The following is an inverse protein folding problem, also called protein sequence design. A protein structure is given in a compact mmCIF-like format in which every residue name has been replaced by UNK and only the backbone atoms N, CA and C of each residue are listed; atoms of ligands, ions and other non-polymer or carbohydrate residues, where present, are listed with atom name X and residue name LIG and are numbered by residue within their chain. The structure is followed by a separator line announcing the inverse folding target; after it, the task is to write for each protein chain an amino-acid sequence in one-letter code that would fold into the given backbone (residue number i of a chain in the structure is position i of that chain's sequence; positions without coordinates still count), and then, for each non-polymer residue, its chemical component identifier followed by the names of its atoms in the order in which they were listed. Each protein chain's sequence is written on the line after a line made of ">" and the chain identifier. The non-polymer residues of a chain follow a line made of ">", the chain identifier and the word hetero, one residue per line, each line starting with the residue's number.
data_IF_828727682818
#
_entry.id   IF_828727682818
#
_cell.length_a   1.000
_cell.length_b   1.000
_cell.length_c   1.000
_cell.angle_alpha   90.00
_cell.angle_beta   90.00
_cell.angle_gamma   90.00
#
_symmetry.space_group_name_H-M   'P 1'
#
loop_
_entity.id
_entity.type
_entity.pdbx_description
1 polymer ?
#
# COMPACT_ATOMS: atom_id res chain seq x y z
N UNK A 1 -39.31 -30.71 -13.77
CA UNK A 1 -38.87 -29.28 -12.88
C UNK A 1 -38.27 -29.10 -11.68
N UNK A 2 -36.90 -29.86 -11.14
CA UNK A 2 -36.47 -29.43 -10.46
C UNK A 2 -35.59 -28.49 -9.97
N UNK A 3 -36.10 -27.62 -8.60
CA UNK A 3 -35.31 -26.06 -8.69
C UNK A 3 -33.89 -27.05 -7.64
N UNK A 4 -33.31 -26.60 -8.56
CA UNK A 4 -31.51 -26.78 -7.12
C UNK A 4 -31.83 -25.21 -6.60
N UNK A 5 -31.37 -25.59 -5.50
CA UNK A 5 -30.73 -24.38 -4.26
C UNK A 5 -29.71 -23.90 -4.70
N UNK A 6 -30.11 -22.29 -4.67
CA UNK A 6 -28.57 -21.43 -4.51
C UNK A 6 -27.87 -21.38 -3.19
N UNK A 7 -26.69 -22.21 -3.14
CA UNK A 7 -26.12 -22.14 -2.62
C UNK A 7 -25.55 -20.67 -1.71
N UNK A 8 -25.82 -20.05 -0.69
CA UNK A 8 -25.59 -19.17 -0.05
C UNK A 8 -23.56 -19.38 -0.05
N UNK A 9 -23.66 -18.31 -0.43
CA UNK A 9 -21.73 -18.73 0.13
C UNK A 9 -21.62 -18.47 1.35
N UNK A 10 -20.93 -20.04 2.18
CA UNK A 10 -21.16 -19.60 3.67
C UNK A 10 -19.65 -19.10 4.17
N UNK A 11 -19.92 -18.14 5.31
CA UNK A 11 -19.18 -17.56 6.04
C UNK A 11 -17.92 -18.24 6.15
N UNK A 12 -16.79 -17.42 5.35
CA UNK A 12 -15.37 -18.21 5.57
C UNK A 12 -14.88 -16.83 6.03
N UNK A 13 -14.97 -16.76 7.07
CA UNK A 13 -14.89 -16.06 8.28
C UNK A 13 -12.77 -15.95 7.77
N UNK A 14 -12.30 -15.27 7.29
CA UNK A 14 -10.71 -15.03 6.89
C UNK A 14 -10.48 -14.64 8.51
N UNK A 15 -10.16 -15.18 9.11
CA UNK A 15 -9.37 -14.59 10.10
C UNK A 15 -8.30 -13.50 9.64
N UNK A 16 -8.22 -12.12 9.62
CA UNK A 16 -7.12 -11.57 9.00
C UNK A 16 -6.14 -11.28 10.01
N UNK A 17 -6.26 -11.87 11.32
CA UNK A 17 -5.79 -11.93 12.54
C UNK A 17 -4.60 -11.71 12.81
N UNK A 18 -3.21 -12.06 12.11
CA UNK A 18 -1.87 -12.79 12.15
C UNK A 18 -0.97 -11.87 11.04
N UNK A 19 -1.48 -10.93 10.52
CA UNK A 19 -0.69 -10.13 9.92
C UNK A 19 -0.15 -8.68 9.91
N UNK A 20 -1.21 -8.06 11.12
CA UNK A 20 -0.76 -6.18 11.27
C UNK A 20 -0.20 -6.36 12.25
N UNK A 21 1.24 -6.73 12.72
CA UNK A 21 2.31 -6.61 13.60
C UNK A 21 3.88 -6.38 12.78
N UNK A 22 4.34 -5.97 11.51
CA UNK A 22 5.03 -5.64 11.07
C UNK A 22 4.64 -3.71 10.68
N UNK A 23 5.00 -2.76 11.38
CA UNK A 23 5.72 -1.76 10.65
C UNK A 23 4.69 -0.95 9.71
N UNK A 24 3.53 -0.64 9.55
CA UNK A 24 3.52 0.81 9.21
C UNK A 24 4.07 1.66 9.61
N UNK A 25 5.69 1.54 8.88
CA UNK A 25 6.13 2.97 8.58
C UNK A 25 5.82 3.86 7.39
N UNK A 26 4.13 4.32 7.73
CA UNK A 26 3.47 4.93 6.79
C UNK A 26 4.47 6.70 7.00
N UNK A 27 5.30 6.04 5.75
CA UNK A 27 5.71 7.47 5.22
C UNK A 27 4.80 8.38 5.06
N UNK A 28 4.56 9.37 6.50
CA UNK A 28 4.05 10.55 6.27
C UNK A 28 4.22 11.24 4.81
N UNK A 29 3.84 12.07 4.74
CA UNK A 29 3.87 12.65 2.70
C UNK A 29 4.82 13.89 3.33
N UNK A 30 6.37 13.97 3.19
CA UNK A 30 7.33 14.61 3.18
C UNK A 30 7.15 16.26 3.26
N UNK A 31 6.66 16.29 4.84
CA UNK A 31 6.64 17.79 5.13
C UNK A 31 7.70 18.60 4.38
N UNK A 32 7.02 19.70 3.46
CA UNK A 32 8.04 20.03 2.23
C UNK A 32 8.64 21.18 3.19
N UNK A 33 10.27 20.97 3.38
CA UNK A 33 10.71 21.81 3.85
C UNK A 33 10.48 23.45 3.67
N UNK A 34 10.49 24.29 4.29
CA UNK A 34 10.54 25.73 3.94
C UNK A 34 11.65 26.34 3.24
N UNK A 35 11.70 27.28 2.21
CA UNK A 35 13.12 27.93 1.65
C UNK A 35 12.85 29.01 3.21
N UNK A 36 14.60 29.36 3.12
CA UNK A 36 14.82 30.08 4.06
C UNK A 36 14.53 31.77 3.86
N UNK A 37 13.34 33.06 4.26
CA UNK A 37 14.03 33.98 3.96
C UNK A 37 14.99 34.53 4.07
N UNK A 38 15.22 35.81 4.16
CA UNK A 38 16.52 37.03 4.41
C UNK A 38 16.05 37.31 6.26
N UNK A 39 16.73 36.80 7.09
CA UNK A 39 16.69 37.50 7.85
C UNK A 39 17.65 38.44 8.35
N UNK A 40 17.91 39.42 8.34
CA UNK A 40 18.91 40.14 8.20
C UNK A 40 19.27 40.08 10.16
N UNK A 41 20.50 39.20 10.15
CA UNK A 41 21.21 39.28 11.51
C UNK A 41 22.32 39.97 11.31
N UNK A 42 23.38 39.87 12.38
CA UNK A 42 24.27 41.13 12.42
C UNK A 42 25.27 40.94 12.00
N UNK A 43 26.10 40.95 11.18
CA UNK A 43 27.47 40.64 10.90
C UNK A 43 28.77 40.28 11.73
N UNK A 44 28.94 39.01 11.86
CA UNK A 44 30.10 38.62 12.65
C UNK A 44 31.25 38.03 11.54
N UNK A 45 32.70 37.71 11.98
CA UNK A 45 33.13 37.93 10.81
C UNK A 45 33.18 36.08 9.94
N UNK A 46 32.96 36.97 8.56
CA UNK A 46 32.72 36.03 7.59
C UNK A 46 31.36 36.30 7.26
N UNK A 47 31.32 37.60 6.80
CA UNK A 47 29.74 37.95 5.83
C UNK A 47 30.11 37.43 4.71
N UNK A 48 29.05 36.83 4.23
CA UNK A 48 29.07 36.53 2.60
C UNK A 48 29.11 37.74 1.68
N UNK A 49 29.99 37.50 0.37
CA UNK A 49 29.87 38.88 -0.60
C UNK A 49 28.85 39.75 -0.82
N UNK A 50 28.91 41.30 -0.71
CA UNK A 50 27.74 41.78 -1.20
C UNK A 50 26.89 41.45 -2.36
N UNK A 51 27.56 40.69 -3.56
CA UNK A 51 26.88 40.56 -4.47
C UNK A 51 25.89 39.18 -4.02
N UNK A 52 26.58 38.51 -3.43
CA UNK A 52 26.04 37.05 -3.01
C UNK A 52 24.71 37.16 -2.42
N UNK A 53 24.69 38.10 -1.40
CA UNK A 53 23.40 38.76 -0.71
C UNK A 53 22.26 39.12 -1.42
N UNK A 54 22.74 39.90 -2.67
CA UNK A 54 21.70 40.81 -3.38
C UNK A 54 20.89 39.61 -4.05
N UNK A 55 22.25 38.80 -5.05
CA UNK A 55 21.40 37.47 -5.35
C UNK A 55 20.87 36.76 -4.74
N UNK A 56 21.31 36.68 -3.68
CA UNK A 56 20.50 35.44 -2.48
C UNK A 56 18.81 36.05 -2.17
N UNK A 57 18.69 37.78 -2.03
CA UNK A 57 17.36 38.32 -1.42
C UNK A 57 16.46 38.03 -3.13
N UNK A 58 17.26 38.49 -4.47
CA UNK A 58 16.68 38.16 -5.36
C UNK A 58 16.15 36.92 -5.37
N UNK A 59 16.61 35.65 -4.86
CA UNK A 59 16.07 34.53 -5.16
C UNK A 59 15.01 33.89 -4.03
N UNK A 60 15.49 34.91 -3.03
CA UNK A 60 14.13 34.45 -1.82
C UNK A 60 12.91 35.39 -1.97
N UNK A 61 12.93 36.71 -2.62
CA UNK A 61 11.53 36.89 -3.00
C UNK A 61 11.18 36.53 -4.41
N UNK A 62 11.83 35.55 -5.34
CA UNK A 62 10.88 34.62 -6.16
C UNK A 62 10.63 33.55 -5.71
N UNK A 63 11.15 32.69 -4.32
CA UNK A 63 10.55 31.92 -4.02
C UNK A 63 9.27 31.95 -3.46
N UNK A 64 9.70 33.34 -2.96
CA UNK A 64 7.99 33.93 -1.64
C UNK A 64 6.95 34.02 -2.56
N UNK A 65 7.15 34.51 -4.01
CA UNK A 65 6.15 34.67 -4.88
C UNK A 65 5.76 33.74 -5.30
N UNK A 66 6.20 32.58 -5.52
CA UNK A 66 6.29 31.52 -6.26
C UNK A 66 5.18 30.78 -5.28
N UNK A 67 5.45 31.06 -3.91
CA UNK A 67 4.87 30.10 -3.07
C UNK A 67 3.39 30.96 -2.54
N UNK A 68 2.95 32.36 -2.76
CA UNK A 68 1.88 33.02 -3.09
C UNK A 68 1.14 32.98 -4.22
N UNK A 69 1.74 32.96 -5.37
CA UNK A 69 0.73 32.36 -6.66
C UNK A 69 0.66 30.95 -6.53
N UNK A 70 1.37 30.02 -6.21
CA UNK A 70 0.93 28.68 -6.07
C UNK A 70 1.85 28.14 -7.45
N UNK A 71 2.12 29.01 -8.11
CA UNK A 71 3.17 28.84 -9.46
C UNK A 71 4.59 28.28 -9.05
N UNK A 72 4.44 26.59 -9.39
CA UNK A 72 5.97 26.11 -8.66
C UNK A 72 7.13 26.37 -10.13
N UNK A 73 8.34 27.29 -9.78
CA UNK A 73 9.24 26.73 -11.35
C UNK A 73 10.55 26.36 -10.32
N UNK A 74 10.77 25.54 -9.95
CA UNK A 74 11.47 24.60 -9.31
C UNK A 74 13.18 24.83 -9.69
N UNK A 75 12.80 25.03 -11.18
CA UNK A 75 14.46 25.02 -12.19
C UNK A 75 15.21 26.63 -12.16
N UNK A 76 13.65 27.55 -12.44
CA UNK A 76 14.51 28.85 -12.28
C UNK A 76 14.85 29.06 -10.68
N UNK A 77 13.85 28.80 -9.69
CA UNK A 77 14.91 29.06 -8.11
C UNK A 77 16.39 28.20 -8.53
N UNK A 78 16.31 26.72 -8.46
CA UNK A 78 17.72 26.30 -8.65
C UNK A 78 18.70 27.44 -9.28
N UNK A 79 18.38 27.99 -10.59
CA UNK A 79 19.77 28.48 -11.21
C UNK A 79 20.18 30.09 -10.78
N UNK A 80 19.24 30.73 -9.79
CA UNK A 80 19.07 31.73 -8.93
C UNK A 80 20.25 31.65 -7.65
N UNK A 81 19.31 30.16 -7.05
CA UNK A 81 20.40 30.13 -5.78
C UNK A 81 22.07 29.50 -6.10
N UNK A 82 21.88 28.93 -7.41
CA UNK A 82 23.66 28.06 -7.76
C UNK A 82 24.22 29.35 -8.24
N UNK A 83 23.42 30.47 -9.33
CA UNK A 83 24.14 32.22 -9.20
C UNK A 83 25.04 32.58 -7.27
N UNK A 84 24.21 32.11 -6.36
CA UNK A 84 24.13 32.70 -4.92
C UNK A 84 25.64 32.02 -4.51
N UNK A 85 25.43 30.27 -4.98
CA UNK A 85 26.51 29.70 -4.22
C UNK A 85 28.20 30.12 -5.39
N UNK A 86 27.51 30.81 -6.81
CA UNK A 86 29.23 30.18 -7.10
C UNK A 86 29.76 31.91 -6.98
N UNK A 87 28.76 32.91 -6.50
CA UNK A 87 29.39 34.60 -6.52
C UNK A 87 30.10 34.07 -4.27
N UNK A 88 29.44 33.35 -3.82
CA UNK A 88 30.20 33.20 -2.47
C UNK A 88 30.10 31.61 -1.94
N UNK A 89 30.81 30.79 -2.75
CA UNK A 89 30.88 29.27 -1.83
C UNK A 89 30.68 28.76 -0.85
N UNK A 90 30.79 30.00 0.46
CA UNK A 90 30.92 29.64 1.77
C UNK A 90 29.23 30.32 2.36
N UNK A 91 28.46 30.74 0.97
CA UNK A 91 26.87 30.87 1.86
C UNK A 91 25.84 29.54 1.76
N UNK A 92 25.88 29.55 3.26
CA UNK A 92 25.85 28.27 3.84
C UNK A 92 23.68 28.39 3.35
N UNK A 93 23.41 28.85 3.24
CA UNK A 93 21.63 29.59 3.40
C UNK A 93 21.34 29.36 1.73
N UNK A 94 22.20 29.21 0.57
CA UNK A 94 22.43 28.69 -0.51
C UNK A 94 21.92 27.51 -0.84
N UNK A 95 23.17 26.54 -0.24
CA UNK A 95 23.36 24.95 -0.22
C UNK A 95 22.00 24.57 0.49
N UNK A 96 21.28 25.17 1.75
CA UNK A 96 20.07 24.73 2.19
C UNK A 96 19.13 24.70 1.29
N UNK A 97 18.74 26.37 1.30
CA UNK A 97 18.00 25.64 -0.52
C UNK A 97 17.96 25.06 -1.40
N UNK A 98 19.29 25.33 -1.85
CA UNK A 98 19.69 24.10 -2.93
C UNK A 98 18.71 22.31 -2.74
N UNK A 99 19.13 22.41 -1.11
CA UNK A 99 19.29 20.68 -0.49
C UNK A 99 17.76 21.04 -0.44
N UNK A 100 17.02 22.01 -0.01
CA UNK A 100 15.37 21.79 -0.56
C UNK A 100 14.75 21.31 -1.88
N UNK A 101 15.63 22.39 -2.88
CA UNK A 101 14.64 21.79 -4.25
C UNK A 101 15.39 20.40 -4.76
N UNK A 102 16.07 20.02 -4.43
CA UNK A 102 16.77 18.64 -4.84
C UNK A 102 15.87 17.92 -4.21
N UNK A 103 15.72 17.71 -2.70
CA UNK A 103 14.50 16.92 -2.04
C UNK A 103 12.98 17.21 -2.82
N UNK A 104 12.49 18.40 -3.37
CA UNK A 104 11.31 18.48 -4.19
C UNK A 104 11.15 17.77 -5.50
N UNK A 105 12.91 17.58 -6.18
CA UNK A 105 12.51 16.99 -7.28
C UNK A 105 12.86 15.61 -7.04
N UNK A 106 12.70 15.15 -5.90
CA UNK A 106 13.00 13.65 -5.41
C UNK A 106 14.68 13.11 -5.48
N UNK A 107 15.60 14.06 -5.50
CA UNK A 107 16.71 13.78 -5.52
C UNK A 107 17.61 13.58 -3.74
N UNK A 108 17.34 12.40 -3.27
CA UNK A 108 17.60 12.48 -2.22
C UNK A 108 18.93 12.83 -1.72
N UNK A 109 20.10 12.14 -2.48
CA UNK A 109 21.35 12.06 -2.00
C UNK A 109 21.59 13.58 -2.27
N UNK A 110 21.86 13.97 -3.36
CA UNK A 110 21.93 15.15 -3.45
C UNK A 110 21.40 16.40 -2.87
N UNK A 111 20.09 16.24 -1.40
CA UNK A 111 19.63 17.06 -0.71
C UNK A 111 20.28 16.45 0.49
N UNK A 112 20.60 15.48 0.67
CA UNK A 112 21.56 15.01 1.73
C UNK A 112 23.09 15.39 1.84
N UNK A 113 23.98 15.56 0.74
CA UNK A 113 24.94 16.27 0.68
C UNK A 113 25.07 17.87 0.68
N UNK A 114 23.95 18.36 -0.08
CA UNK A 114 23.36 20.05 0.05
C UNK A 114 23.37 20.35 1.34
N UNK A 115 22.40 19.32 2.38
CA UNK A 115 22.64 20.05 3.86
C UNK A 115 23.88 20.08 4.68
N UNK A 116 24.37 18.74 4.15
CA UNK A 116 25.40 18.48 4.77
C UNK A 116 26.72 20.00 4.99
N UNK A 117 26.57 20.15 3.40
CA UNK A 117 27.60 21.14 3.17
C UNK A 117 26.81 22.35 3.90
N UNK A 118 25.65 22.53 3.74
CA UNK A 118 25.23 24.11 4.77
C UNK A 118 25.40 23.96 6.16
N UNK A 119 25.63 22.62 6.48
CA UNK A 119 26.19 22.90 8.19
C UNK A 119 27.49 22.48 8.07
N UNK A 120 28.74 22.17 7.23
CA UNK A 120 29.99 22.37 7.66
C UNK A 120 30.18 23.92 7.07
N UNK A 121 29.48 24.82 6.24
CA UNK A 121 29.57 26.48 6.58
C UNK A 121 29.28 27.06 8.01
N UNK A 122 28.25 26.67 8.32
CA UNK A 122 27.77 27.20 9.32
C UNK A 122 26.64 26.40 10.42
N UNK A 123 27.48 25.76 11.47
CA UNK A 123 27.20 24.62 12.12
C UNK A 123 25.61 25.19 12.69
N UNK A 124 25.49 26.37 12.69
CA UNK A 124 24.64 26.96 13.74
C UNK A 124 22.77 27.02 12.51
N UNK A 125 23.14 26.54 11.44
CA UNK A 125 21.98 26.48 10.76
C UNK A 125 20.78 25.43 10.93
N UNK A 126 20.16 25.52 11.75
CA UNK A 126 19.16 24.50 12.07
C UNK A 126 17.81 24.51 11.13
N UNK A 127 17.51 25.24 10.09
CA UNK A 127 17.28 24.25 9.33
C UNK A 127 17.58 23.09 8.46
N UNK A 128 18.70 23.67 8.02
CA UNK A 128 19.75 22.58 7.41
C UNK A 128 19.96 21.31 8.21
N UNK A 129 20.44 21.41 9.41
CA UNK A 129 19.86 20.47 10.50
C UNK A 129 19.14 19.43 10.59
N UNK A 130 17.61 19.93 10.74
CA UNK A 130 16.14 19.93 10.62
C UNK A 130 15.79 18.82 9.20
N UNK A 131 16.48 19.40 8.17
CA UNK A 131 16.08 18.86 6.92
C UNK A 131 17.41 17.34 6.60
N UNK A 132 18.21 17.23 6.97
CA UNK A 132 19.09 16.26 7.19
C UNK A 132 18.81 15.40 8.05
N UNK A 133 18.27 15.49 9.64
CA UNK A 133 18.23 14.46 10.37
C UNK A 133 16.68 13.81 9.92
N UNK A 134 15.80 14.81 9.04
CA UNK A 134 14.06 14.15 8.39
C UNK A 134 14.58 13.40 7.27
N UNK A 135 15.82 13.78 6.56
CA UNK A 135 16.28 12.75 5.32
C UNK A 135 17.28 11.38 5.93
N UNK A 136 17.53 11.94 7.26
CA UNK A 136 18.72 10.48 7.63
C UNK A 136 17.29 9.46 8.32
N UNK A 137 16.42 9.91 9.22
CA UNK A 137 15.16 9.29 9.78
C UNK A 137 14.67 8.55 8.66
N UNK A 138 14.33 9.10 7.72
CA UNK A 138 13.32 8.53 6.43
C UNK A 138 14.23 7.46 5.78
N UNK A 139 15.44 7.47 6.48
CA UNK A 139 16.25 5.78 6.04
C UNK A 139 16.35 5.04 6.88
N UNK A 140 15.68 5.30 7.49
CA UNK A 140 15.72 4.32 8.94
C UNK A 140 16.89 4.81 10.29
N UNK A 141 17.49 5.37 9.97
CA UNK A 141 18.52 5.69 10.71
C UNK A 141 18.57 6.70 12.18
N UNK A 142 17.89 5.98 12.69
CA UNK A 142 17.14 6.58 13.95
C UNK A 142 18.56 7.72 14.90
N UNK A 143 19.48 6.73 15.06
CA UNK A 143 20.53 7.11 15.83
C UNK A 143 20.97 8.52 15.55
N UNK A 144 21.22 8.56 14.20
CA UNK A 144 22.07 9.50 13.39
C UNK A 144 21.13 11.07 13.00
N UNK A 145 20.03 10.89 12.88
CA UNK A 145 19.29 12.10 13.32
C UNK A 145 18.69 12.05 14.76
N UNK A 146 18.76 11.20 15.66
CA UNK A 146 18.63 12.03 17.39
C UNK A 146 20.24 12.44 17.43
N UNK A 147 21.43 12.24 16.79
CA UNK A 147 22.04 12.50 17.13
C UNK A 147 22.32 14.14 16.69
N UNK A 148 22.12 14.67 15.10
CA UNK A 148 21.85 15.64 14.68
C UNK A 148 20.92 16.54 15.18
N UNK A 149 19.93 16.52 15.69
CA UNK A 149 19.03 16.72 16.83
C UNK A 149 19.49 17.36 18.19
N UNK A 150 20.14 16.24 18.66
CA UNK A 150 21.03 16.79 20.02
C UNK A 150 22.06 17.32 19.68
N UNK A 151 22.80 17.73 18.56
CA UNK A 151 23.67 19.11 18.00
C UNK A 151 22.65 20.33 17.99
N UNK A 152 21.26 20.55 17.73
CA UNK A 152 20.54 21.49 17.80
C UNK A 152 20.43 21.80 18.83
N UNK A 153 19.67 20.76 19.89
CA UNK A 153 19.94 21.54 20.90
C UNK A 153 20.25 21.61 21.96
N UNK A 154 21.91 21.50 21.94
CA UNK A 154 22.75 21.83 22.76
C UNK A 154 23.58 22.95 22.10
N UNK A 155 23.33 23.61 20.90
CA UNK A 155 23.15 25.30 20.13
C UNK A 155 22.09 25.80 20.44
N UNK A 156 21.29 25.40 21.11
CA UNK A 156 19.98 26.10 21.02
C UNK A 156 18.90 25.66 21.61
N UNK A 157 19.41 25.92 23.83
CA UNK A 157 18.74 24.96 24.73
C UNK A 157 17.13 25.46 24.64
N UNK A 158 17.16 26.08 24.69
CA UNK A 158 15.35 26.99 24.87
C UNK A 158 14.54 26.27 23.36
N UNK A 159 15.30 25.58 22.63
CA UNK A 159 14.24 25.14 21.79
C UNK A 159 13.70 24.14 21.83
N UNK A 160 12.17 24.13 21.74
CA UNK A 160 11.34 23.49 21.80
C UNK A 160 11.16 22.43 20.89
N UNK A 161 11.54 22.78 19.54
CA UNK A 161 11.40 21.90 18.62
C UNK A 161 12.28 20.33 18.64
N UNK A 162 13.59 20.79 18.43
CA UNK A 162 14.26 20.04 18.62
C UNK A 162 14.58 18.99 19.91
N UNK A 163 13.44 19.47 21.30
CA UNK A 163 13.42 18.70 21.79
C UNK A 163 12.06 17.75 21.08
N UNK A 164 11.24 18.34 20.84
CA UNK A 164 10.30 17.65 20.42
C UNK A 164 10.48 16.35 19.33
N UNK A 165 11.31 16.39 17.98
CA UNK A 165 12.15 15.90 17.30
C UNK A 165 12.93 14.49 18.16
N UNK A 166 13.95 15.08 19.23
CA UNK A 166 14.12 13.45 20.17
C UNK A 166 13.65 13.28 20.28
N UNK A 167 12.15 13.53 21.20
CA UNK A 167 10.63 13.21 22.04
C UNK A 167 10.65 11.84 21.10
N UNK A 168 9.92 12.15 19.81
CA UNK A 168 9.50 11.16 18.89
C UNK A 168 10.69 10.43 18.00
N UNK A 169 11.90 10.60 17.93
CA UNK A 169 13.01 9.66 17.72
C UNK A 169 12.98 8.77 18.64
N UNK A 170 13.06 9.09 19.93
CA UNK A 170 13.14 7.96 21.09
C UNK A 170 12.35 7.16 21.37
N UNK A 171 10.72 7.16 21.39
CA UNK A 171 9.75 6.92 20.91
C UNK A 171 9.77 5.74 20.04
N UNK A 172 10.06 5.99 18.77
CA UNK A 172 10.44 5.32 17.34
C UNK A 172 11.44 4.09 17.58
N UNK A 173 12.48 4.89 18.87
CA UNK A 173 13.56 3.62 19.17
C UNK A 173 12.96 2.51 19.90
N UNK A 174 11.83 2.83 20.58
CA UNK A 174 11.38 2.23 21.88
C UNK A 174 11.15 2.46 23.06
N UNK A 175 12.93 3.89 23.34
CA UNK A 175 12.81 4.42 24.49
C UNK A 175 11.50 5.36 25.40
N UNK A 176 10.50 4.48 25.51
CA UNK A 176 9.46 5.77 25.75
C UNK A 176 9.65 6.22 26.94
N UNK A 177 10.55 6.22 27.60
CA UNK A 177 11.06 6.99 29.29
C UNK A 177 11.78 7.83 28.42
N UNK A 178 12.86 8.07 27.36
CA UNK A 178 12.91 8.98 27.48
C UNK A 178 12.12 10.29 26.58
N UNK A 179 11.45 8.62 25.50
CA UNK A 179 10.68 9.97 24.80
C UNK A 179 9.52 10.94 25.65
N UNK A 180 9.11 10.55 26.71
CA UNK A 180 8.21 10.80 27.81
C UNK A 180 9.15 12.27 28.25
N UNK A 181 10.42 11.98 28.58
CA UNK A 181 11.66 13.34 29.34
C UNK A 181 11.27 14.43 28.57
N UNK A 182 12.21 13.89 26.79
CA UNK A 182 12.42 14.72 25.86
C UNK A 182 11.32 15.71 25.54
N UNK A 183 9.55 15.12 25.81
CA UNK A 183 8.41 15.87 24.88
C UNK A 183 7.95 16.91 26.48
N UNK A 184 8.46 15.97 27.76
CA UNK A 184 8.01 17.43 28.89
C UNK A 184 9.03 18.37 28.52
N UNK A 185 10.06 18.11 28.33
CA UNK A 185 11.14 19.18 28.11
C UNK A 185 10.70 20.14 27.25
N UNK A 186 10.05 19.84 25.87
CA UNK A 186 9.78 20.70 24.64
C UNK A 186 8.78 21.47 25.70
N UNK A 187 7.53 21.01 25.88
CA UNK A 187 6.49 21.67 26.82
C UNK A 187 6.57 22.34 28.24
N UNK A 188 7.48 22.57 28.62
CA UNK A 188 8.56 23.52 29.63
C UNK A 188 8.92 24.97 28.71
N UNK A 189 9.53 24.26 27.70
CA UNK A 189 10.22 25.35 27.02
C UNK A 189 8.88 26.56 25.75
N UNK A 190 7.85 25.55 25.10
CA UNK A 190 6.89 25.74 24.83
C UNK A 190 5.78 24.84 25.09
N UNK A 191 4.41 25.81 26.03
CA UNK A 191 3.40 24.80 26.37
C UNK A 191 2.44 24.46 25.47
N UNK A 192 2.44 25.02 24.00
CA UNK A 192 1.56 24.75 22.79
C UNK A 192 2.47 23.93 21.62
N UNK A 193 3.40 23.55 21.78
CA UNK A 193 3.99 22.49 20.78
C UNK A 193 3.42 21.04 21.20
N UNK A 194 3.20 21.40 19.24
CA UNK A 194 1.54 19.97 19.34
C UNK A 194 2.75 18.73 19.29
N UNK A 195 4.02 18.86 18.56
CA UNK A 195 4.30 17.43 18.25
C UNK A 195 4.90 16.78 19.91
N UNK A 196 5.60 17.52 20.82
CA UNK A 196 5.15 16.95 22.25
C UNK A 196 4.47 16.57 22.30
N UNK A 197 3.04 17.33 22.32
CA UNK A 197 1.64 16.47 22.93
C UNK A 197 1.56 15.19 22.10
N UNK A 198 1.55 15.06 20.49
CA UNK A 198 1.60 14.21 19.56
C UNK A 198 2.36 12.67 20.15
N UNK A 199 4.03 12.99 20.47
CA UNK A 199 4.52 11.94 21.07
C UNK A 199 4.11 11.29 22.14
N UNK A 200 3.84 11.82 23.14
CA UNK A 200 3.24 11.84 24.54
C UNK A 200 1.97 11.10 24.43
N UNK A 201 1.14 11.44 23.13
CA UNK A 201 -0.05 10.41 23.27
C UNK A 201 0.39 9.13 22.71
N UNK A 202 1.43 9.23 21.84
CA UNK A 202 1.41 8.08 21.09
C UNK A 202 2.44 6.99 21.80
N UNK A 203 3.62 7.54 22.81
CA UNK A 203 4.80 6.77 23.98
C UNK A 203 3.15 6.20 24.29
N UNK A 204 2.27 6.58 24.63
CA UNK A 204 1.50 6.03 26.11
C UNK A 204 0.83 5.21 25.39
N UNK A 205 0.59 5.64 24.41
CA UNK A 205 -0.73 4.55 23.07
C UNK A 205 0.21 2.85 23.56
N UNK A 206 1.48 3.41 22.99
CA UNK A 206 2.72 2.58 22.88
C UNK A 206 2.94 1.36 23.84
N UNK A 207 2.92 1.85 25.28
CA UNK A 207 3.20 1.78 26.84
C UNK A 207 1.50 0.72 27.27
N UNK A 208 0.73 0.83 26.35
CA UNK A 208 -0.91 0.67 26.52
C UNK A 208 -1.50 1.61 27.75
N UNK A 209 -1.00 2.80 28.25
CA UNK A 209 -1.65 3.93 29.21
C UNK A 209 -2.71 4.22 28.68
N UNK A 210 -3.94 3.94 28.03
CA UNK A 210 -4.50 4.44 26.74
C UNK A 210 -5.15 5.67 27.68
N UNK A 211 -5.72 5.09 29.29
CA UNK A 211 -5.99 6.64 30.16
C UNK A 211 -4.91 7.83 30.25
N UNK A 212 -4.01 8.03 30.19
CA UNK A 212 -2.99 9.14 30.12
C UNK A 212 -3.09 9.28 28.45
N UNK A 213 -3.13 8.54 27.42
CA UNK A 213 -2.82 8.91 26.35
C UNK A 213 -4.50 10.47 25.75
N UNK A 214 -5.29 9.40 26.23
CA UNK A 214 -6.70 10.25 26.10
C UNK A 214 -6.73 11.54 27.26
N UNK A 215 -5.83 11.37 28.14
CA UNK A 215 -5.91 12.85 29.21
C UNK A 215 -5.15 13.98 28.48
N UNK A 216 -4.15 13.42 27.63
CA UNK A 216 -2.90 14.46 26.91
C UNK A 216 -3.69 15.00 25.83
N UNK A 217 -4.15 13.81 25.50
CA UNK A 217 -5.30 14.00 24.20
C UNK A 217 -6.14 15.39 24.04
N UNK A 218 -7.32 15.41 25.10
CA UNK A 218 -7.60 16.41 25.57
C UNK A 218 -7.45 17.61 25.82
N UNK A 219 -5.73 17.64 26.62
CA UNK A 219 -5.26 18.68 26.61
C UNK A 219 -4.58 19.53 25.33
N UNK A 220 -4.13 19.01 24.65
CA UNK A 220 -3.66 19.04 22.84
C UNK A 220 -5.01 19.84 22.36
N UNK A 221 -6.08 19.35 22.43
CA UNK A 221 -7.11 19.96 21.70
C UNK A 221 -7.67 21.25 22.21
N UNK A 222 -7.32 21.71 23.42
CA UNK A 222 -7.70 22.97 23.78
C UNK A 222 -6.63 24.05 23.47
N UNK A 223 -5.30 23.42 22.85
CA UNK A 223 -4.19 23.99 22.20
C UNK A 223 -4.62 24.40 20.26
N UNK A 224 -4.90 23.11 19.83
CA UNK A 224 -5.55 23.30 18.24
C UNK A 224 -6.46 22.48 18.41
N UNK A 225 -7.88 22.68 17.30
CA UNK A 225 -9.08 22.02 16.90
C UNK A 225 -8.73 21.88 15.45
N UNK A 226 -7.43 22.44 14.62
CA UNK A 226 -7.55 21.86 13.51
C UNK A 226 -5.87 21.12 12.73
N UNK A 227 -5.47 20.55 13.68
CA UNK A 227 -4.09 19.37 13.35
C UNK A 227 -4.78 18.00 13.02
N UNK A 228 -4.30 17.43 12.06
CA UNK A 228 -5.53 16.26 11.92
C UNK A 228 -4.70 15.16 12.20
N UNK A 229 -3.26 15.10 12.54
CA UNK A 229 -2.46 14.42 13.17
C UNK A 229 -2.78 14.12 14.47
N UNK A 230 -3.29 15.30 15.20
CA UNK A 230 -3.47 14.83 16.83
C UNK A 230 -5.31 14.01 16.46
N UNK A 231 -5.42 14.45 15.68
CA UNK A 231 -7.37 13.83 15.84
C UNK A 231 -7.13 12.50 15.15
N UNK A 232 -5.71 12.32 14.48
CA UNK A 232 -5.41 10.66 14.26
C UNK A 232 -4.56 10.01 15.78
N UNK A 233 -3.59 10.42 16.27
CA UNK A 233 -3.13 10.12 17.64
C UNK A 233 -4.21 9.81 18.39
N UNK A 234 -5.41 10.64 18.93
CA UNK A 234 -6.64 10.61 19.27
C UNK A 234 -7.55 9.08 18.69
N UNK A 235 -7.59 9.42 17.88
CA UNK A 235 -8.86 7.86 16.75
C UNK A 235 -7.59 6.44 17.31
N UNK A 236 -6.65 6.66 17.31
CA UNK A 236 -5.57 5.65 17.04
C UNK A 236 -5.64 5.19 18.96
N UNK A 237 -5.63 6.05 20.08
CA UNK A 237 -6.03 5.30 21.36
C UNK A 237 -7.22 4.79 21.55
N UNK A 238 -8.25 5.63 20.82
CA UNK A 238 -9.34 5.28 21.05
C UNK A 238 -10.07 3.75 20.28
N UNK A 239 -9.29 3.43 19.50
CA UNK A 239 -9.53 1.98 18.65
C UNK A 239 -8.51 1.14 19.55
N UNK A 240 -7.49 1.70 20.30
CA UNK A 240 -7.16 0.66 21.22
C UNK A 240 -7.90 0.32 22.43
N UNK A 241 -8.49 1.02 22.76
CA UNK A 241 -9.23 0.64 23.79
C UNK A 241 -10.99 0.20 23.10
N UNK A 242 -10.57 -0.67 22.28
CA UNK A 242 -11.75 -0.99 21.68
C UNK A 242 -13.05 -0.24 21.17
N UNK A 243 -13.04 1.37 21.30
CA UNK A 243 -13.95 2.34 20.91
C UNK A 243 -13.58 2.42 19.55
N UNK A 244 -14.23 1.73 18.39
CA UNK A 244 -14.15 1.79 16.81
C UNK A 244 -15.01 2.96 16.65
N UNK A 245 -16.01 3.32 16.74
CA UNK A 245 -17.07 4.25 16.57
C UNK A 245 -16.11 5.62 17.02
N UNK A 246 -15.78 5.32 18.16
CA UNK A 246 -15.03 6.91 18.47
C UNK A 246 -13.88 6.92 17.86
N UNK A 247 -13.27 6.10 17.26
CA UNK A 247 -12.06 6.27 16.58
C UNK A 247 -12.27 6.59 15.32
N UNK A 248 -13.47 6.10 14.35
CA UNK A 248 -13.67 6.52 13.31
C UNK A 248 -14.32 7.98 13.13
N UNK A 249 -14.94 8.64 14.10
CA UNK A 249 -15.10 9.95 14.42
C UNK A 249 -14.11 10.82 14.65
N UNK A 250 -12.93 10.10 14.82
CA UNK A 250 -11.83 11.15 15.32
C UNK A 250 -10.75 11.15 13.77
N UNK A 251 -11.05 9.95 13.38
CA UNK A 251 -10.15 9.86 12.01
C UNK A 251 -11.11 10.78 11.23
N UNK A 252 -12.44 10.97 10.70
CA UNK A 252 -13.08 11.48 10.07
C UNK A 252 -13.00 13.42 10.32
N UNK A 253 -12.89 14.11 11.89
CA UNK A 253 -12.06 14.82 12.13
C UNK A 253 -11.13 15.27 11.22
N UNK A 254 -9.84 14.08 11.52
CA UNK A 254 -9.10 14.50 11.14
C UNK A 254 -9.00 15.16 9.61
N UNK A 255 -10.09 13.89 8.64
CA UNK A 255 -9.90 14.28 7.30
C UNK A 255 -10.91 16.14 6.79
N UNK A 256 -11.71 16.32 7.89
CA UNK A 256 -12.54 17.48 7.77
C UNK A 256 -11.08 18.59 8.24
N UNK A 257 -10.24 18.34 9.11
CA UNK A 257 -9.71 19.24 8.99
C UNK A 257 -8.35 19.30 8.25
N UNK A 258 -8.17 18.42 7.56
CA UNK A 258 -7.19 18.41 6.02
C UNK A 258 -7.72 17.48 5.14
N UNK A 259 -8.93 17.79 4.31
CA UNK A 259 -9.07 16.98 3.16
C UNK A 259 -8.32 15.78 2.52
N UNK A 260 -6.83 16.44 2.22
CA UNK A 260 -5.83 15.74 1.71
C UNK A 260 -5.46 14.46 2.90
N UNK A 261 -5.33 14.75 4.34
CA UNK A 261 -5.06 13.74 5.08
C UNK A 261 -4.75 12.60 4.93
N UNK A 262 -4.06 11.84 4.23
CA UNK A 262 -4.09 10.27 3.72
C UNK A 262 -3.88 9.28 4.90
N UNK A 263 -3.11 9.88 5.88
CA UNK A 263 -3.10 8.60 7.15
C UNK A 263 -4.83 8.05 7.56
N UNK A 264 -5.63 9.45 8.21
CA UNK A 264 -6.62 9.61 8.30
C UNK A 264 -7.78 8.37 7.64
N UNK A 265 -7.52 8.45 6.31
CA UNK A 265 -8.17 7.77 5.21
C UNK A 265 -7.94 6.51 5.00
N UNK A 266 -6.87 5.91 5.06
CA UNK A 266 -6.28 4.93 5.43
C UNK A 266 -7.15 4.31 6.85
N UNK A 267 -6.72 5.17 7.95
CA UNK A 267 -7.12 4.52 9.05
C UNK A 267 -8.62 3.46 9.06
N UNK A 268 -9.59 4.34 8.66
CA UNK A 268 -10.95 4.85 7.89
C UNK A 268 -11.58 3.31 7.48
N UNK A 269 -10.74 3.25 5.87
CA UNK A 269 -10.60 2.15 5.27
C UNK A 269 -10.26 0.87 5.75
N UNK A 270 -8.97 1.32 6.92
CA UNK A 270 -9.11 -0.72 7.38
C UNK A 270 -9.82 -0.78 8.20
N UNK A 271 -10.81 0.41 9.29
CA UNK A 271 -12.02 -0.49 9.88
C UNK A 271 -12.91 -1.20 8.97
N UNK A 272 -13.38 -0.31 7.46
CA UNK A 272 -14.27 -0.95 6.50
C UNK A 272 -13.94 -1.51 6.07
N UNK A 273 -12.68 -2.25 5.83
CA UNK A 273 -12.30 -3.48 5.29
C UNK A 273 -12.53 -4.73 6.23
N UNK A 274 -12.38 -4.20 7.40
CA UNK A 274 -12.43 -5.56 8.46
C UNK A 274 -14.18 -5.53 9.08
N UNK A 275 -14.87 -4.79 8.42
CA UNK A 275 -16.19 -4.63 8.74
C UNK A 275 -17.47 -5.41 7.62
N UNK A 276 -16.29 -5.89 6.41
CA UNK A 276 -16.59 -5.82 5.24
C UNK A 276 -17.31 -4.62 4.39
N UNK A 277 -17.35 -3.67 4.29
CA UNK A 277 -18.03 -2.30 3.85
C UNK A 277 -16.98 -2.12 2.69
N UNK A 278 -17.22 -2.96 1.79
CA UNK A 278 -15.82 -2.28 1.02
C UNK A 278 -16.18 -1.18 -0.24
N UNK A 279 -17.60 -1.03 0.40
CA UNK A 279 -17.61 0.28 -1.03
C UNK A 279 -17.19 1.39 0.19
N UNK A 280 -17.32 1.58 1.50
CA UNK A 280 -16.52 2.68 2.54
C UNK A 280 -15.19 2.16 1.91
N UNK A 281 -14.51 1.34 1.98
CA UNK A 281 -13.58 1.22 2.23
C UNK A 281 -12.74 1.53 0.52
N UNK A 282 -13.09 0.92 -0.53
CA UNK A 282 -12.95 1.76 -2.07
C UNK A 282 -12.82 3.42 -1.82
N UNK A 283 -14.24 3.97 -1.25
CA UNK A 283 -14.32 5.51 -1.39
C UNK A 283 -12.88 5.77 -0.32
N UNK A 284 -12.50 5.52 0.40
CA UNK A 284 -11.32 5.83 1.39
C UNK A 284 -10.49 5.37 0.71
N UNK A 285 -9.83 4.77 0.00
CA UNK A 285 -8.45 4.11 -0.62
C UNK A 285 -8.36 4.98 -2.25
N UNK A 286 -9.25 4.75 -2.73
CA UNK A 286 -9.14 5.79 -3.73
C UNK A 286 -8.71 7.05 -3.85
N UNK A 287 -9.65 7.79 -2.69
CA UNK A 287 -8.99 9.05 -2.37
C UNK A 287 -8.04 9.08 -1.89
N UNK A 288 -7.50 8.20 -0.89
CA UNK A 288 -6.18 8.24 -0.47
C UNK A 288 -4.96 7.73 -1.86
N UNK A 289 -5.30 7.13 -2.92
CA UNK A 289 -4.10 7.06 -4.48
C UNK A 289 -4.01 8.43 -4.60
N UNK A 290 -5.30 8.96 -4.48
CA UNK A 290 -5.63 10.35 -5.62
C UNK A 290 -4.53 11.40 -4.81
N UNK A 291 -4.73 11.24 -3.31
CA UNK A 291 -4.09 12.60 -2.52
C UNK A 291 -2.52 12.10 -2.67
N UNK A 292 -1.64 11.11 -3.24
CA UNK A 292 -0.36 10.76 -3.15
C UNK A 292 -0.40 9.86 -2.26
N UNK A 293 -0.88 9.00 -1.50
CA UNK A 293 -1.01 7.96 -1.10
C UNK A 293 -0.79 6.27 -1.10
N UNK A 294 -0.62 6.42 -2.65
CA UNK A 294 -0.66 5.23 -3.55
C UNK A 294 0.38 4.21 -2.87
N UNK A 295 0.97 3.55 -2.07
CA UNK A 295 1.97 2.71 -2.02
C UNK A 295 1.51 1.07 -2.02
N UNK A 296 2.46 0.21 -2.33
CA UNK A 296 2.18 -1.16 -2.54
C UNK A 296 0.85 -1.80 -1.52
N UNK A 297 0.78 -1.63 -0.55
CA UNK A 297 -0.05 -2.11 0.94
C UNK A 297 -1.55 -1.35 0.70
N UNK A 298 -1.52 0.29 0.01
CA UNK A 298 -2.95 0.47 -0.37
C UNK A 298 -3.66 -0.17 -1.93
N UNK A 299 -2.70 -0.07 -2.41
CA UNK A 299 -2.93 -0.35 -3.94
C UNK A 299 -3.76 -1.82 -3.63
N UNK A 300 -3.04 -2.51 -2.62
CA UNK A 300 -3.35 -4.13 -2.17
C UNK A 300 -4.66 -3.96 -1.47
N UNK A 301 -5.56 -3.44 -0.72
CA UNK A 301 -6.11 -2.93 0.36
C UNK A 301 -7.62 -2.53 -0.86
N UNK A 302 -7.27 -1.54 -1.73
CA UNK A 302 -8.24 -1.56 -2.70
C UNK A 302 -8.30 -2.69 -3.59
N UNK A 303 -7.65 -3.43 -4.05
CA UNK A 303 -8.27 -4.56 -4.61
C UNK A 303 -8.65 -5.30 -4.12
N UNK A 304 -8.31 -5.48 -2.65
CA UNK A 304 -9.35 -6.42 -1.71
C UNK A 304 -11.14 -5.87 -1.78
N UNK A 305 -10.98 -4.55 -1.33
CA UNK A 305 -12.27 -4.17 -1.90
C UNK A 305 -12.56 -4.16 -2.91
N UNK A 306 -12.55 -3.63 -4.14
CA UNK A 306 -12.91 -3.90 -5.44
C UNK A 306 -13.03 -5.41 -6.15
N UNK A 307 -12.45 -6.47 -5.30
CA UNK A 307 -12.84 -7.85 -5.48
C UNK A 307 -14.23 -8.24 -4.48
N UNK A 308 -13.98 -7.58 -2.94
CA UNK A 308 -15.42 -7.72 -2.41
C UNK A 308 -16.71 -7.28 -2.99
N UNK A 309 -16.03 -6.20 -3.91
CA UNK A 309 -17.48 -5.54 -4.48
C UNK A 309 -17.82 -6.29 -5.44
N UNK A 310 -17.14 -7.24 -6.07
CA UNK A 310 -17.46 -8.19 -7.20
C UNK A 310 -16.97 -7.55 -8.52
N UNK A 311 -15.71 -6.79 -8.59
CA UNK A 311 -15.25 -6.06 -9.51
C UNK A 311 -13.47 -6.46 -9.93
N UNK A 312 -13.69 -8.26 -9.89
CA UNK A 312 -12.65 -8.94 -10.15
C UNK A 312 -11.21 -7.97 -11.48
N UNK A 313 -11.89 -7.31 -12.11
CA UNK A 313 -11.17 -7.11 -13.01
C UNK A 313 -10.10 -5.68 -11.97
N UNK A 314 -10.69 -4.68 -12.26
CA UNK A 314 -10.45 -3.61 -11.30
C UNK A 314 -9.36 -3.82 -10.05
N UNK A 315 -9.79 -4.88 -9.43
CA UNK A 315 -9.15 -6.01 -8.78
C UNK A 315 -7.19 -6.25 -8.78
N UNK A 316 -7.98 -6.74 -10.09
CA UNK A 316 -6.29 -7.43 -10.64
C UNK A 316 -5.99 -6.18 -11.04
N UNK A 317 -6.35 -5.09 -11.63
CA UNK A 317 -5.10 -3.97 -11.85
C UNK A 317 -4.35 -2.99 -10.93
N UNK A 318 -5.16 -3.27 -9.76
CA UNK A 318 -4.81 -2.71 -8.49
C UNK A 318 -3.60 -3.40 -7.78
N UNK A 319 -3.89 -4.75 -7.67
CA UNK A 319 -3.01 -6.00 -7.93
C UNK A 319 -1.63 -5.77 -8.81
N UNK A 320 -1.65 -5.92 -10.06
CA UNK A 320 -0.80 -5.19 -10.58
C UNK A 320 0.11 -3.68 -10.63
N UNK A 321 -0.75 -2.90 -10.14
CA UNK A 321 0.20 -1.59 -8.98
C UNK A 321 0.80 -1.97 -7.97
N UNK A 322 0.51 -2.73 -6.99
CA UNK A 322 0.72 -2.79 -5.93
C UNK A 322 2.51 -4.10 -6.29
N UNK A 323 2.40 -4.54 -7.49
CA UNK A 323 3.41 -5.43 -7.60
C UNK A 323 4.91 -5.36 -8.32
N UNK A 324 4.25 -4.05 -9.39
CA UNK A 324 5.05 -3.02 -9.51
C UNK A 324 5.64 -2.35 -8.58
N UNK A 325 5.44 -1.42 -7.35
CA UNK A 325 6.30 -1.23 -6.54
C UNK A 325 6.63 -1.92 -5.56
N UNK A 326 5.97 -3.22 -5.29
CA UNK A 326 6.54 -4.19 -4.18
C UNK A 326 6.43 -5.46 -4.85
N UNK A 327 7.50 -6.19 -5.57
CA UNK A 327 7.13 -7.57 -6.14
C UNK A 327 7.29 -8.32 -5.27
N UNK A 328 8.14 -8.16 -3.66
CA UNK A 328 8.26 -9.02 -3.09
C UNK A 328 7.17 -9.17 -1.75
N UNK A 329 6.12 -8.75 -2.33
CA UNK A 329 4.86 -8.60 -1.26
C UNK A 329 4.08 -10.14 -1.68
N UNK A 330 4.45 -10.79 -0.55
CA UNK A 330 4.08 -12.13 -0.56
C UNK A 330 2.22 -11.90 -1.22
N UNK A 331 1.34 -11.03 -0.48
CA UNK A 331 -0.41 -10.94 -0.08
C UNK A 331 -0.46 -10.33 -1.58
N UNK A 332 0.06 -9.93 -2.47
CA UNK A 332 -0.35 -9.57 -4.05
C UNK A 332 -0.58 -11.27 -4.70
N UNK A 333 0.25 -11.91 -4.37
CA UNK A 333 0.19 -13.48 -5.12
C UNK A 333 -0.83 -14.65 -4.98
N UNK A 334 -1.79 -14.21 -3.39
CA UNK A 334 -2.41 -14.78 -2.70
C UNK A 334 -3.76 -13.75 -3.06
N UNK A 335 -3.62 -12.99 -3.02
CA UNK A 335 -4.97 -12.58 -3.33
C UNK A 335 -4.97 -12.20 -4.80
N UNK A 336 -4.35 -12.27 -5.91
CA UNK A 336 -4.88 -12.66 -7.51
C UNK A 336 -4.83 -14.01 -7.53
N UNK A 337 -4.73 -14.88 -6.72
CA UNK A 337 -5.02 -16.54 -6.78
C UNK A 337 -6.15 -16.25 -6.35
N UNK A 338 -6.78 -15.98 -5.51
CA UNK A 338 -8.04 -16.38 -5.08
C UNK A 338 -9.07 -15.54 -6.48
N UNK A 339 -8.40 -14.49 -6.87
CA UNK A 339 -9.27 -13.71 -8.03
C UNK A 339 -9.50 -14.61 -9.79
N UNK A 340 -8.42 -15.69 -9.50
CA UNK A 340 -8.06 -16.43 -10.73
C UNK A 340 -8.65 -17.37 -10.61
N UNK A 341 -9.24 -17.87 -9.25
CA UNK A 341 -9.79 -19.13 -9.17
C UNK A 341 -10.86 -18.90 -8.59
N UNK A 342 -11.88 -17.98 -8.03
CA UNK A 342 -13.23 -17.51 -7.93
C UNK A 342 -13.67 -17.13 -9.08
N UNK A 343 -13.27 -16.09 -9.50
CA UNK A 343 -13.63 -15.21 -10.98
C UNK A 343 -13.57 -15.21 -12.05
N UNK A 344 -12.73 -16.23 -12.23
CA UNK A 344 -12.00 -15.98 -13.45
C UNK A 344 -11.76 -17.73 -14.10
N UNK A 345 -11.93 -18.41 -13.55
CA UNK A 345 -12.24 -20.24 -13.65
C UNK A 345 -10.72 -20.42 -14.29
N UNK A 346 -9.87 -19.39 -13.63
CA UNK A 346 -8.56 -19.86 -14.21
C UNK A 346 -7.50 -20.76 -12.86
N UNK A 347 -8.17 -21.72 -12.89
CA UNK A 347 -7.38 -22.39 -11.16
C UNK A 347 -6.34 -22.90 -11.59
N UNK A 348 -5.49 -23.32 -12.92
CA UNK A 348 -4.16 -23.25 -13.13
C UNK A 348 -3.62 -22.44 -12.54
N UNK A 349 -3.84 -21.12 -13.08
CA UNK A 349 -3.19 -19.75 -12.94
C UNK A 349 -2.99 -19.81 -11.30
N UNK A 350 -3.95 -19.47 -11.00
CA UNK A 350 -4.04 -19.77 -9.52
C UNK A 350 -3.38 -20.85 -8.47
N UNK A 351 -2.86 -21.81 -8.95
CA UNK A 351 -1.83 -22.87 -8.34
C UNK A 351 -0.37 -22.01 -8.15
N UNK A 352 -0.62 -21.41 -9.54
CA UNK A 352 0.99 -20.67 -9.75
C UNK A 352 1.00 -19.90 -8.70
N UNK A 353 0.21 -18.67 -8.97
CA UNK A 353 -0.05 -17.56 -7.41
C UNK A 353 0.29 -18.26 -5.90
N UNK A 354 -0.54 -18.97 -5.85
CA UNK A 354 -0.54 -19.26 -4.55
C UNK A 354 1.16 -20.49 -4.27
N UNK A 355 1.86 -21.24 -5.29
CA UNK A 355 2.98 -21.24 -5.26
C UNK A 355 3.81 -20.47 -4.99
N UNK A 356 4.02 -19.01 -5.49
CA UNK A 356 4.64 -17.78 -5.22
C UNK A 356 4.91 -17.07 -4.27
N UNK A 357 3.25 -16.90 -3.37
CA UNK A 357 2.75 -16.74 -2.15
C UNK A 357 3.66 -17.24 -1.28
N UNK A 358 3.48 -19.09 -1.40
CA UNK A 358 4.59 -19.52 -0.21
C UNK A 358 6.05 -19.69 -0.67
N UNK A 359 6.65 -19.01 -1.20
CA UNK A 359 8.30 -19.07 -1.87
C UNK A 359 8.39 -18.04 -1.03
N UNK A 360 7.60 -16.31 -1.09
CA UNK A 360 7.90 -15.22 -0.67
C UNK A 360 7.73 -15.56 1.12
N UNK A 361 6.90 -16.11 1.41
CA UNK A 361 6.76 -16.63 2.98
C UNK A 361 7.50 -17.49 3.59
N UNK A 362 8.75 -17.57 2.87
CA UNK A 362 9.53 -18.25 3.77
C UNK A 362 9.53 -20.24 2.97
N UNK A 363 9.04 -20.06 2.23
CA UNK A 363 8.61 -21.64 1.69
C UNK A 363 7.18 -22.38 2.68
N UNK A 364 6.77 -23.59 2.56
CA UNK A 364 5.83 -24.14 2.92
C UNK A 364 6.25 -24.86 5.08
N UNK A 365 7.40 -25.17 4.99
CA UNK A 365 7.43 -25.01 6.34
C UNK A 365 7.63 -24.21 7.12
N UNK A 366 7.92 -22.73 6.92
CA UNK A 366 7.35 -21.64 7.10
C UNK A 366 6.17 -20.87 7.32
N UNK A 367 5.16 -21.61 6.96
CA UNK A 367 4.12 -21.68 7.16
C UNK A 367 3.13 -22.55 8.13
N UNK A 368 2.07 -21.78 9.09
CA UNK A 368 1.10 -23.02 9.86
C UNK A 368 0.70 -23.89 9.05
N UNK A 369 0.56 -25.11 9.43
CA UNK A 369 -0.40 -25.96 8.66
C UNK A 369 -1.45 -25.92 8.15
N UNK A 370 -2.42 -25.57 8.63
CA UNK A 370 -3.68 -24.58 8.59
C UNK A 370 -4.25 -23.43 7.91
N UNK A 371 -2.98 -22.83 7.77
CA UNK A 371 -2.20 -21.69 6.71
C UNK A 371 -3.11 -21.76 5.66
N UNK A 372 -4.34 -20.83 5.15
CA UNK A 372 -5.68 -20.44 4.15
C UNK A 372 -4.99 -20.99 3.30
N UNK A 373 -3.64 -20.59 2.67
CA UNK A 373 -3.29 -20.61 1.27
C UNK A 373 -3.16 -21.82 0.57
N UNK A 374 -2.71 -23.03 1.63
CA UNK A 374 -2.69 -24.20 1.28
C UNK A 374 -4.00 -25.01 1.41
N UNK A 375 -4.81 -24.69 1.44
CA UNK A 375 -6.42 -25.09 1.41
C UNK A 375 -6.59 -24.65 0.61
N UNK A 376 -6.60 -23.26 -0.18
CA UNK A 376 -6.63 -22.69 -1.33
C UNK A 376 -6.03 -23.40 -2.30
N UNK A 377 -4.74 -23.42 -2.44
CA UNK A 377 -4.26 -24.17 -3.54
C UNK A 377 -4.45 -26.12 -3.82
N UNK A 378 -5.03 -26.32 -2.49
CA UNK A 378 -5.57 -27.77 -3.15
C UNK A 378 -6.75 -27.77 -3.50
N UNK A 379 -7.38 -27.16 -2.75
CA UNK A 379 -8.71 -26.92 -4.06
C UNK A 379 -9.15 -26.11 -5.38
N UNK A 380 -7.84 -25.56 -5.67
CA UNK A 380 -7.52 -25.05 -7.16
C UNK A 380 -6.91 -26.04 -7.77
N UNK A 381 -6.19 -27.14 -7.49
CA UNK A 381 -5.55 -28.60 -7.69
C UNK A 381 -6.79 -29.71 -7.68
N UNK A 382 -7.47 -29.55 -7.08
CA UNK A 382 -9.13 -30.77 -7.38
C UNK A 382 -9.61 -30.09 -8.27
N UNK A 383 -10.05 -28.68 -8.36
CA UNK A 383 -10.76 -28.43 -9.50
C UNK A 383 -9.87 -28.54 -11.35
N UNK A 384 -8.14 -28.62 -11.31
CA UNK A 384 -7.72 -29.00 -12.15
C UNK A 384 -7.73 -29.89 -12.33
N UNK A 385 -8.20 -31.16 -11.81
CA UNK A 385 -8.43 -32.98 -11.74
C UNK A 385 -9.94 -33.13 -12.15
N UNK A 386 -10.41 -32.00 -11.67
CA UNK A 386 -11.83 -32.32 -12.15
C UNK A 386 -12.20 -32.01 -13.71
N UNK A 387 -11.63 -30.64 -13.90
CA UNK A 387 -12.03 -30.41 -15.48
C UNK A 387 -10.93 -31.23 -15.86
N UNK A 388 -10.02 -31.87 -16.02
CA UNK A 388 -9.39 -32.69 -16.88
C UNK A 388 -9.86 -34.14 -17.00
N UNK A 389 -10.60 -34.52 -15.73
CA UNK A 389 -11.70 -35.77 -16.11
C UNK A 389 -12.74 -35.42 -16.50
N UNK A 390 -13.35 -34.60 -16.56
CA UNK A 390 -14.92 -34.05 -17.65
C UNK A 390 -14.02 -34.22 -18.68
N UNK A 391 -13.63 -33.38 -19.40
CA UNK A 391 -12.86 -33.78 -21.06
C UNK A 391 -12.35 -34.68 -21.06
N UNK A 392 -12.05 -35.71 -20.24
CA UNK A 392 -11.20 -36.79 -21.27
C UNK A 392 -13.40 -37.90 -21.70
N UNK A 393 -13.83 -37.10 -20.15
CA UNK A 393 -15.40 -38.26 -20.53
C UNK A 393 -16.28 -37.81 -21.35
N UNK A 394 -16.06 -36.52 -21.56
CA UNK A 394 -16.55 -35.71 -23.07
C UNK A 394 -16.54 -36.57 -24.22
N UNK A 395 -14.68 -36.06 -24.29
CA UNK A 395 -14.30 -37.19 -25.57
C UNK A 395 -14.81 -38.36 -25.51
N UNK A 396 -14.08 -39.22 -24.51
CA UNK A 396 -15.03 -40.59 -24.59
C UNK A 396 -16.48 -40.77 -24.77
N UNK A 397 -17.27 -39.70 -24.45
CA UNK A 397 -18.72 -39.73 -25.08
C UNK A 397 -18.86 -39.49 -26.25
N UNK A 398 -18.11 -38.55 -27.34
CA UNK A 398 -18.10 -38.11 -28.36
C UNK A 398 -17.49 -39.48 -29.31
N UNK A 399 -16.76 -40.07 -28.79
CA UNK A 399 -15.87 -41.07 -29.47
C UNK A 399 -16.72 -42.61 -29.40
N UNK A 400 -18.26 -42.33 -28.40
CA UNK A 400 -19.00 -43.73 -29.00
C UNK A 400 -20.08 -43.26 -29.21
N UNK A 401 -20.18 -41.58 -29.43
CA UNK A 401 -21.56 -41.42 -30.40
C UNK A 401 -21.02 -41.76 -31.93
N UNK A 402 -20.09 -40.90 -32.65
CA UNK A 402 -19.56 -41.45 -33.53
C UNK A 402 -19.41 -42.82 -34.47
N UNK A 403 -18.71 -43.74 -32.90
CA UNK A 403 -18.99 -45.42 -33.42
C UNK A 403 -20.52 -45.65 -33.72
N UNK A 404 -21.38 -45.41 -32.97
CA UNK A 404 -22.90 -45.89 -32.97
C UNK A 404 -23.32 -45.06 -34.12
N UNK A 405 -22.41 -43.98 -34.59
CA UNK A 405 -23.44 -43.23 -35.95
C UNK A 405 -22.64 -44.14 -36.95
N UNK A 406 -21.14 -44.74 -36.85
CA UNK A 406 -20.96 -45.34 -38.35
C UNK A 406 -21.14 -46.62 -37.99
N UNK A 407 -21.61 -47.07 -36.77
CA UNK A 407 -22.58 -49.14 -37.24
C UNK A 407 -23.75 -48.71 -37.54
N UNK A 408 -24.74 -47.58 -37.19
CA UNK A 408 -25.89 -47.42 -37.42
C UNK A 408 -25.73 -47.47 -39.58
N UNK A 409 -25.20 -46.07 -39.73
CA UNK A 409 -24.66 -46.41 -41.30
C UNK A 409 -24.28 -47.54 -42.06
N UNK A 410 -23.25 -48.32 -41.26
CA UNK A 410 -22.64 -49.60 -41.74
C UNK A 410 -24.34 -50.43 -42.17
N UNK A 411 -24.99 -50.80 -40.65
CA UNK A 411 -26.26 -51.46 -40.99
C UNK A 411 -27.45 -50.76 -42.14
N UNK A 412 -27.13 -49.59 -42.18
CA UNK A 412 -27.77 -49.29 -43.45
C UNK A 412 -27.46 -49.76 -44.56
N UNK A 413 -26.43 -49.13 -44.90
CA UNK A 413 -25.76 -49.57 -46.06
C UNK A 413 -25.83 -51.42 -46.44
N UNK A 414 -26.09 -52.43 -45.40
CA UNK A 414 -26.13 -53.43 -45.63
C UNK A 414 -27.28 -53.77 -45.96
N UNK A 415 -28.52 -53.00 -45.43
CA UNK A 415 -30.07 -53.53 -45.86
C UNK A 415 -30.13 -53.13 -47.46
N UNK A 416 -29.47 -51.90 -47.42
CA UNK A 416 -29.45 -51.34 -48.65
C UNK A 416 -28.97 -52.26 -50.32
N UNK A 417 -27.38 -52.87 -49.72
CA UNK A 417 -26.86 -54.07 -50.80
C UNK A 417 -28.21 -55.39 -50.52
N UNK A 418 -28.60 -55.55 -49.10
CA UNK A 418 -29.84 -56.64 -49.44
C UNK A 418 -31.07 -56.69 -50.63
N UNK A 419 -31.64 -55.16 -49.81
CA UNK A 419 -32.76 -54.65 -50.61
C UNK A 419 -32.18 -54.80 -52.40
N UNK A 420 -31.02 -54.36 -53.30
CA UNK A 420 -30.89 -54.29 -54.35
C UNK A 420 -30.22 -55.62 -54.82
N UNK A 421 -30.09 -56.64 -53.57
CA UNK A 421 -28.71 -57.60 -54.17
C UNK A 421 -30.04 -59.04 -54.92
N UNK A 422 -31.32 -58.83 -54.96
CA UNK A 422 -32.03 -59.68 -54.92
C UNK A 422 -32.50 -59.64 -56.32
N UNK A 423 -32.22 -61.02 -57.49
CA UNK A 423 -32.90 -60.75 -58.58
C UNK A 423 -33.99 -62.27 -58.50
N UNK A 424 -35.15 -61.28 -58.67
CA UNK A 424 -36.12 -62.84 -58.75
C UNK A 424 -35.87 -63.73 -60.28
N UNK A 425 -35.81 -64.67 -59.71
CA UNK A 425 -35.68 -65.57 -60.77
C UNK A 425 -36.18 -67.13 -59.98
N UNK A 426 -37.36 -67.29 -59.69
CA UNK A 426 -37.86 -68.58 -59.29
C UNK A 426 -37.41 -69.47 -60.37
N UNK A 427 -36.99 -70.70 -60.21
CA UNK A 427 -36.99 -71.88 -61.52
C UNK A 427 -38.62 -72.58 -61.80
N UNK A 428 -39.02 -72.91 -62.72
CA UNK A 428 -40.36 -72.95 -63.37
C UNK A 428 -40.68 -74.47 -62.91
N UNK A 429 -41.80 -74.80 -62.75
CA UNK A 429 -42.04 -76.19 -62.37
C UNK A 429 -42.13 -77.22 -63.01
N UNK A 430 -41.28 -78.03 -63.03
CA UNK A 430 -40.95 -79.16 -63.69
C UNK A 430 -42.06 -80.39 -63.51
N UNK A 431 -43.14 -80.46 -64.07
CA UNK A 431 -43.57 -82.00 -64.22
C UNK A 431 -43.37 -83.09 -65.11
N UNK A 432 -43.08 -84.19 -64.05
CA UNK A 432 -42.62 -85.59 -65.01
C UNK A 432 -42.73 -86.64 -63.84
N UNK A 433 -43.30 -87.27 -63.24
CA UNK A 433 -44.04 -88.54 -63.70
C UNK A 433 -42.70 -89.32 -62.81
N UNK A 434 -43.58 -90.26 -61.63
CA UNK A 434 -44.14 -91.88 -62.00
C UNK A 434 -42.80 -92.90 -61.68
N UNK A 435 -42.96 -93.57 -60.69
CA UNK A 435 -43.47 -94.70 -60.14
C UNK A 435 -42.41 -94.96 -59.43
N UNK A 436 -42.97 -96.80 -59.23
CA UNK A 436 -42.59 -96.87 -57.60
C UNK A 436 -41.55 -98.28 -57.58
N UNK A 437 -41.43 -98.55 -56.65
CA UNK A 437 -40.89 -99.89 -55.88
C UNK A 437 -39.99 -99.68 -54.80
N UNK A 438 -40.43 -100.81 -53.80
CA UNK A 438 -39.53 -101.69 -52.73
C UNK A 438 -38.05 -101.74 -52.48
N UNK A 439 -38.15 -101.74 -51.45
CA UNK A 439 -38.10 -102.43 -50.26
C UNK A 439 -37.62 -102.16 -49.04
#
# INVERSE_FOLDING_TARGET
>A
MSAHPVMTPSRLTLTLAALLATACATSAPAEKAPLVPVTAAPAAPGMPNSKAMLLFEDASKAAEAQAKSGQRDDAALERRFLAVQQADPTFAEADYNLGVLAERQGKRDQAFALYRSALQKKPSLKPAAAGLARLTRAQGDLMSAAAQWNDVAQAFPDDAESRAQLAELARLSGDHDRAQEQARQALIRDPKNLDAYKTLIRSNLDRKQYAMAELVGVRALKISTTDPDLYLAIGDTQLAKGGVDKAAAQYQKAIEASAGFVPARLALARLALKDEDFAAAEKHLSRAVADGGGSAEVHLDLGVAYRGLGQPDKALAEYEAAEKLQPKLAAIYLNRGIVMQRYKDAPEKSIELYKQYVALSGGESALPNDAPVLALRREAEALVAAKSQAKVQEQQAKTLEQAQQLQQQRLKDAEEKVTKGTPAKGPAPDTGKQGPDKL
#
